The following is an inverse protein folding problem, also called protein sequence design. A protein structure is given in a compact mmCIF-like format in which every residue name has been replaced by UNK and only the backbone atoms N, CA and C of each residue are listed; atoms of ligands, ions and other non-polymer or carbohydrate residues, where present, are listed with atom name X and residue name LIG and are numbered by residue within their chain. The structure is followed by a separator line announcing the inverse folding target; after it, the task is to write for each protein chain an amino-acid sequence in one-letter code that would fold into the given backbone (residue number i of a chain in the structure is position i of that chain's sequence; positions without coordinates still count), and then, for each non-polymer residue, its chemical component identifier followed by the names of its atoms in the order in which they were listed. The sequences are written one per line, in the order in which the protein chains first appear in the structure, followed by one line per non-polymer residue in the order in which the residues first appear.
data_IF_342076375792
#
_entry.id   IF_342076375792
#
_cell.length_a   1.000
_cell.length_b   1.000
_cell.length_c   1.000
_cell.angle_alpha   90.00
_cell.angle_beta   90.00
_cell.angle_gamma   90.00
#
_symmetry.space_group_name_H-M   'P 1'
#
loop_
_entity.id
_entity.type
_entity.pdbx_description
1 polymer ?
#
# COMPACT_ATOMS: atom_id res chain seq x y z
N UNK A 1 14.44 33.02 -22.82
CA UNK A 1 13.38 31.47 -23.31
C UNK A 1 12.61 32.13 -21.93
N UNK A 2 11.53 32.61 -22.03
CA UNK A 2 10.32 32.12 -21.02
C UNK A 2 10.14 30.87 -20.61
N UNK A 3 10.08 30.55 -19.32
CA UNK A 3 9.46 29.33 -19.24
C UNK A 3 7.91 29.56 -19.10
N UNK A 4 6.97 29.33 -19.85
CA UNK A 4 5.84 29.03 -19.32
C UNK A 4 5.29 28.35 -18.61
N UNK A 5 5.22 28.32 -17.16
CA UNK A 5 4.81 27.65 -16.06
C UNK A 5 3.34 27.67 -16.01
N UNK A 6 2.92 26.61 -17.22
CA UNK A 6 1.66 26.52 -17.22
C UNK A 6 1.28 25.16 -15.58
N UNK A 7 0.45 26.28 -14.93
CA UNK A 7 0.01 25.85 -13.71
C UNK A 7 -1.46 25.53 -13.76
N UNK A 8 -1.26 23.76 -14.17
CA UNK A 8 -2.31 22.75 -14.04
C UNK A 8 -2.75 23.00 -12.83
N UNK A 9 -4.26 23.78 -12.02
CA UNK A 9 -4.40 23.44 -10.76
C UNK A 9 -5.09 21.92 -10.50
N UNK A 10 -5.06 20.93 -9.80
CA UNK A 10 -5.78 20.16 -9.68
C UNK A 10 -6.81 20.39 -8.89
N UNK A 11 -8.56 19.84 -8.58
CA UNK A 11 -8.88 20.21 -7.37
C UNK A 11 -9.48 19.04 -6.66
N UNK A 12 -9.98 18.76 -5.73
CA UNK A 12 -10.14 17.53 -5.19
C UNK A 12 -10.49 17.39 -3.49
N UNK A 13 -10.81 15.95 -2.95
CA UNK A 13 -10.92 15.93 -2.11
C UNK A 13 -9.94 14.42 -1.32
N UNK A 14 -9.93 14.73 -0.06
CA UNK A 14 -9.04 13.78 0.60
C UNK A 14 -9.53 13.79 1.72
N UNK A 15 -9.33 12.13 1.99
CA UNK A 15 -10.23 11.38 3.01
C UNK A 15 -9.35 10.64 4.01
N UNK A 16 -9.38 11.15 5.16
CA UNK A 16 -8.04 10.26 6.25
C UNK A 16 -8.76 9.74 7.20
N UNK A 17 -8.29 8.51 7.41
CA UNK A 17 -8.96 7.58 8.10
C UNK A 17 -7.74 6.60 9.12
N UNK A 18 -7.91 6.30 10.27
CA UNK A 18 -6.91 5.65 10.86
C UNK A 18 -7.49 3.83 10.63
N UNK A 19 -6.29 3.34 10.41
CA UNK A 19 -6.35 1.71 9.78
C UNK A 19 -5.26 0.89 10.66
N UNK A 20 -4.63 -0.12 10.33
CA UNK A 20 -4.25 -1.14 11.51
C UNK A 20 -4.58 -1.06 12.90
N UNK A 21 -5.94 -1.11 13.24
CA UNK A 21 -6.11 -0.70 14.41
C UNK A 21 -5.41 0.67 15.31
N UNK A 22 -5.31 1.64 14.30
CA UNK A 22 -4.95 3.00 14.59
C UNK A 22 -3.22 3.06 14.63
N UNK A 23 -2.55 2.11 14.18
CA UNK A 23 -1.36 2.32 13.46
C UNK A 23 -0.88 2.66 12.50
N UNK A 24 -1.82 3.11 11.26
CA UNK A 24 -1.64 3.40 10.08
C UNK A 24 -2.55 4.34 9.94
N UNK A 25 -2.05 6.13 9.16
CA UNK A 25 -3.18 6.81 8.71
C UNK A 25 -2.99 6.10 6.91
N UNK A 26 -4.05 6.18 6.77
CA UNK A 26 -4.87 5.95 5.14
C UNK A 26 -5.56 7.12 4.54
N UNK A 27 -5.13 7.06 3.79
CA UNK A 27 -5.28 8.78 2.65
C UNK A 27 -5.54 8.68 1.30
N UNK A 28 -7.48 8.69 1.20
CA UNK A 28 -7.83 8.66 0.00
C UNK A 28 -8.10 9.93 -0.71
N UNK A 29 -7.17 10.19 -1.58
CA UNK A 29 -7.50 11.70 -2.58
C UNK A 29 -8.20 11.10 -3.44
N UNK A 30 -9.02 11.76 -4.28
CA UNK A 30 -9.98 11.84 -5.40
C UNK A 30 -9.78 13.42 -5.98
N UNK A 31 -9.23 13.43 -6.92
CA UNK A 31 -8.18 14.83 -8.12
C UNK A 31 -8.97 15.00 -9.30
N UNK A 32 -9.77 15.93 -9.24
CA UNK A 32 -9.98 16.14 -10.84
C UNK A 32 -9.25 17.44 -11.25
N UNK A 33 -8.34 17.10 -12.78
CA UNK A 33 -7.80 17.88 -13.13
C UNK A 33 -8.82 19.07 -14.15
N UNK A 34 -7.87 19.82 -14.41
CA UNK A 34 -8.57 21.09 -15.65
C UNK A 34 -9.60 20.53 -16.49
N UNK A 35 -9.39 19.63 -17.22
CA UNK A 35 -10.02 18.94 -18.26
C UNK A 35 -11.53 17.98 -17.83
N UNK A 36 -11.49 18.18 -16.10
CA UNK A 36 -12.42 17.55 -15.90
C UNK A 36 -11.97 16.01 -15.58
N UNK A 37 -11.46 15.49 -15.99
CA UNK A 37 -10.79 13.89 -15.89
C UNK A 37 -10.62 13.72 -13.79
N UNK A 38 -11.22 12.17 -13.73
CA UNK A 38 -11.24 11.82 -11.84
C UNK A 38 -9.92 10.91 -11.83
N UNK A 39 -9.04 11.42 -10.93
CA UNK A 39 -7.89 10.25 -10.67
C UNK A 39 -8.28 10.07 -9.23
N UNK A 40 -7.69 8.78 -8.81
CA UNK A 40 -7.84 8.43 -7.22
C UNK A 40 -6.61 7.89 -6.90
N UNK A 41 -5.83 8.03 -6.02
CA UNK A 41 -4.82 8.28 -4.75
C UNK A 41 -5.36 7.72 -3.63
N UNK A 42 -4.57 6.37 -3.60
CA UNK A 42 -4.13 5.72 -2.13
C UNK A 42 -2.57 6.48 -1.22
N UNK A 43 -2.64 6.24 -0.09
CA UNK A 43 -1.70 6.58 0.34
C UNK A 43 -1.66 5.65 1.85
N UNK A 44 -0.52 5.10 2.52
CA UNK A 44 -0.67 4.56 4.06
C UNK A 44 0.59 5.23 4.13
N UNK A 45 0.44 5.89 5.67
CA UNK A 45 1.46 6.26 6.85
C UNK A 45 1.28 5.73 7.50
N UNK A 46 2.67 4.68 7.86
CA UNK A 46 2.85 3.58 9.38
C UNK A 46 4.24 4.52 10.01
N UNK A 47 3.99 4.02 10.85
CA UNK A 47 5.06 4.18 11.86
C UNK A 47 5.86 2.92 12.00
N UNK A 48 7.15 2.53 11.73
CA UNK A 48 7.96 1.76 12.06
C UNK A 48 9.04 1.62 13.28
N UNK A 49 8.41 0.97 14.52
CA UNK A 49 9.14 1.52 15.98
C UNK A 49 10.56 0.64 15.97
N UNK A 50 10.72 -0.27 14.99
CA UNK A 50 11.97 -1.14 14.85
C UNK A 50 13.52 -0.07 14.35
N UNK A 51 13.16 0.54 13.40
CA UNK A 51 13.63 1.44 12.81
C UNK A 51 13.67 3.39 13.10
N UNK A 52 13.06 3.30 14.14
CA UNK A 52 12.59 4.87 14.22
C UNK A 52 12.38 6.08 13.05
N UNK A 53 11.65 5.38 11.97
CA UNK A 53 11.15 6.25 10.67
C UNK A 53 9.57 5.99 10.69
N UNK A 54 8.57 6.56 9.39
CA UNK A 54 7.72 6.45 8.77
C UNK A 54 8.10 6.09 7.59
N UNK A 55 7.45 5.05 7.34
CA UNK A 55 6.70 4.79 6.09
C UNK A 55 5.67 5.39 5.38
N UNK A 56 5.77 5.89 4.00
CA UNK A 56 4.79 6.16 3.03
C UNK A 56 4.91 5.30 1.96
N UNK A 57 4.04 4.78 1.71
CA UNK A 57 2.86 4.39 0.37
C UNK A 57 2.23 4.71 -0.24
N UNK A 58 2.82 5.54 -1.51
CA UNK A 58 1.89 5.93 -2.54
C UNK A 58 1.30 4.87 -3.52
N UNK A 59 -0.17 4.84 -3.81
CA UNK A 59 -0.59 4.20 -4.83
C UNK A 59 -1.23 5.48 -5.65
N UNK A 60 -0.71 5.42 -6.96
CA UNK A 60 -1.63 6.35 -8.09
C UNK A 60 -2.62 5.63 -8.70
N UNK A 61 -3.53 6.25 -9.10
CA UNK A 61 -4.94 5.66 -10.08
C UNK A 61 -4.46 4.81 -11.08
N UNK A 62 -3.06 4.76 -12.23
CA UNK A 62 -2.18 3.69 -12.24
C UNK A 62 -2.15 2.42 -12.14
N UNK A 63 -1.86 2.61 -10.78
CA UNK A 63 -1.43 1.67 -10.26
C UNK A 63 -0.15 1.38 -9.96
N UNK A 64 0.71 2.51 -9.85
CA UNK A 64 2.21 2.72 -9.76
C UNK A 64 2.06 3.00 -8.27
N UNK A 65 3.04 2.15 -7.55
CA UNK A 65 3.36 2.29 -6.19
C UNK A 65 4.57 2.64 -5.94
N UNK A 66 4.74 3.54 -4.85
CA UNK A 66 6.00 4.00 -4.54
C UNK A 66 6.15 4.14 -2.98
N UNK A 67 7.02 3.81 -2.54
CA UNK A 67 7.91 3.82 -1.03
C UNK A 67 8.39 5.01 -0.95
N UNK A 68 7.96 5.80 0.36
CA UNK A 68 8.95 6.57 0.98
C UNK A 68 9.10 6.54 2.19
N UNK A 69 10.65 6.99 2.92
CA UNK A 69 10.63 6.97 4.53
C UNK A 69 10.64 8.54 5.16
N UNK A 70 9.99 8.63 6.20
CA UNK A 70 10.86 9.95 6.69
C UNK A 70 10.96 9.75 8.07
N UNK A 71 11.04 11.08 8.31
CA UNK A 71 11.42 11.41 10.32
C UNK A 71 10.91 12.79 10.19
N UNK A 72 10.19 12.95 11.09
CA UNK A 72 9.56 14.06 11.91
C UNK A 72 10.70 14.83 12.55
N UNK A 73 11.01 16.19 12.11
CA UNK A 73 11.81 17.30 12.96
C UNK A 73 11.20 17.33 13.94
N UNK A 74 11.80 16.76 15.19
CA UNK A 74 11.18 17.66 16.40
C UNK A 74 11.63 18.60 16.52
N UNK A 75 10.54 19.39 16.90
CA UNK A 75 10.60 21.37 17.30
C UNK A 75 9.81 21.72 15.76
N UNK A 76 9.91 20.91 14.32
CA UNK A 76 9.39 21.24 13.43
C UNK A 76 7.60 20.85 13.12
N UNK A 77 6.88 22.02 12.43
CA UNK A 77 5.40 21.29 12.20
C UNK A 77 5.62 20.79 10.95
N UNK A 78 6.73 19.97 10.66
CA UNK A 78 7.37 19.45 9.27
C UNK A 78 7.81 18.24 9.12
N UNK A 79 7.34 17.25 7.99
CA UNK A 79 7.91 16.02 7.95
C UNK A 79 9.09 16.01 6.44
N UNK A 80 9.90 15.15 6.40
CA UNK A 80 10.54 15.14 5.01
C UNK A 80 10.13 13.95 4.83
N UNK A 81 10.04 13.39 3.27
CA UNK A 81 9.73 12.18 3.18
C UNK A 81 10.87 12.02 2.22
N UNK A 82 11.17 11.07 1.58
CA UNK A 82 12.78 10.13 0.60
C UNK A 82 12.20 8.69 -0.01
N UNK A 83 12.25 9.15 -1.16
CA UNK A 83 12.01 7.34 -1.98
C UNK A 83 13.10 6.69 -1.55
N UNK A 84 12.44 5.80 -1.11
CA UNK A 84 13.43 4.39 -1.11
C UNK A 84 12.88 3.06 -1.83
N UNK A 85 11.70 3.49 -3.07
CA UNK A 85 11.31 2.70 -4.08
C UNK A 85 10.25 3.33 -5.12
N UNK A 86 10.92 3.94 -6.20
CA UNK A 86 10.79 4.49 -6.99
C UNK A 86 11.17 3.70 -8.15
N UNK A 87 10.07 3.06 -9.08
CA UNK A 87 10.03 2.16 -9.95
C UNK A 87 10.42 2.66 -10.90
N UNK A 88 10.78 2.25 -11.88
CA UNK A 88 11.56 3.12 -13.22
C UNK A 88 12.30 4.02 -13.61
N UNK A 89 12.79 4.73 -12.24
CA UNK A 89 13.67 5.81 -11.99
C UNK A 89 14.75 5.51 -12.82
N UNK A 90 15.32 6.40 -13.36
CA UNK A 90 16.76 6.69 -13.74
C UNK A 90 17.45 6.52 -12.40
N UNK A 91 18.55 6.15 -12.77
CA UNK A 91 19.88 5.94 -11.32
C UNK A 91 20.40 7.75 -11.43
N UNK A 92 20.26 7.82 -9.85
CA UNK A 92 20.52 9.24 -9.22
C UNK A 92 19.11 10.25 -9.04
N UNK A 93 18.01 9.86 -9.51
CA UNK A 93 17.10 10.76 -9.02
C UNK A 93 16.24 9.79 -8.34
N UNK A 94 15.64 10.44 -7.59
CA UNK A 94 15.16 10.27 -6.21
C UNK A 94 13.65 11.24 -6.18
N UNK A 95 12.79 10.73 -5.52
CA UNK A 95 11.96 11.76 -4.87
C UNK A 95 11.55 12.58 -3.64
N UNK A 96 11.49 13.71 -2.99
CA UNK A 96 11.20 14.31 -2.16
C UNK A 96 10.42 14.76 -1.81
N UNK A 97 9.46 14.38 -0.70
CA UNK A 97 8.39 15.18 -0.54
C UNK A 97 8.20 16.08 1.21
N UNK A 98 7.78 16.77 1.36
CA UNK A 98 8.02 18.09 2.38
C UNK A 98 6.77 18.34 2.79
N UNK A 99 6.03 17.92 3.53
CA UNK A 99 5.28 18.12 4.69
C UNK A 99 5.36 19.24 5.48
N UNK A 100 4.32 20.20 5.45
CA UNK A 100 4.24 21.17 6.34
C UNK A 100 2.95 21.88 6.94
N UNK A 101 2.93 21.48 8.29
CA UNK A 101 1.49 21.51 8.82
C UNK A 101 1.49 23.54 8.98
N UNK A 102 0.55 24.18 8.33
CA UNK A 102 0.61 25.50 8.47
C UNK A 102 -0.43 25.97 10.08
N UNK A 103 -1.76 25.12 10.01
CA UNK A 103 -2.18 25.27 10.98
C UNK A 103 -2.69 24.26 11.71
N UNK A 104 -3.54 23.95 12.84
CA UNK A 104 -4.58 22.45 12.75
C UNK A 104 -5.33 21.85 11.93
N UNK A 105 -5.45 22.89 10.94
CA UNK A 105 -6.76 22.62 10.04
C UNK A 105 -5.67 22.31 8.40
N UNK A 106 -4.90 23.22 8.52
CA UNK A 106 -4.18 23.63 6.99
C UNK A 106 -2.81 23.03 6.92
N UNK A 107 -2.53 22.33 5.64
CA UNK A 107 -1.19 21.13 5.67
C UNK A 107 -1.04 21.94 4.08
N UNK A 108 0.43 21.90 3.79
CA UNK A 108 1.09 22.18 2.40
C UNK A 108 2.13 21.16 2.42
N UNK A 109 1.63 20.46 1.12
CA UNK A 109 2.66 19.09 0.59
C UNK A 109 3.74 19.71 -0.75
N UNK A 110 4.62 20.03 -0.46
CA UNK A 110 5.72 19.89 -1.80
C UNK A 110 6.36 18.55 -2.00
N UNK A 111 6.21 18.56 -3.50
CA UNK A 111 6.64 17.53 -4.00
C UNK A 111 7.76 17.69 -4.95
N UNK A 112 9.34 17.19 -4.96
CA UNK A 112 10.44 17.66 -5.72
C UNK A 112 10.91 16.60 -5.56
N UNK A 113 11.27 16.32 -7.08
CA UNK A 113 12.35 15.76 -8.10
C UNK A 113 14.07 16.03 -8.11
N UNK A 114 14.49 15.24 -6.85
CA UNK A 114 15.89 15.62 -7.25
C UNK A 114 16.72 15.09 -8.06
N UNK A 115 17.57 15.22 -8.37
CA UNK A 115 18.16 14.82 -9.76
C UNK A 115 19.82 15.12 -9.23
N UNK A 116 20.70 14.08 -9.43
CA UNK A 116 22.08 14.77 -9.28
C UNK A 116 22.40 15.87 -8.26
N UNK A 117 21.91 15.60 -6.97
CA UNK A 117 21.39 16.72 -6.07
C UNK A 117 21.15 18.26 -6.59
N UNK A 118 20.13 17.89 -7.76
CA UNK A 118 19.59 19.32 -7.93
C UNK A 118 17.90 19.27 -7.43
N UNK A 119 17.64 20.16 -7.15
CA UNK A 119 16.20 20.06 -6.80
C UNK A 119 15.03 20.63 -7.89
N UNK A 120 14.40 19.78 -7.84
CA UNK A 120 13.20 20.62 -8.90
C UNK A 120 12.07 20.65 -8.30
N UNK A 121 11.33 21.74 -8.28
CA UNK A 121 9.82 21.74 -7.50
C UNK A 121 8.76 20.74 -8.63
N UNK A 122 8.40 20.11 -8.39
CA UNK A 122 7.84 19.16 -9.32
C UNK A 122 5.95 19.20 -9.40
N UNK A 123 5.43 19.73 -8.07
CA UNK A 123 4.36 19.90 -7.28
C UNK A 123 4.29 20.72 -5.96
N UNK A 124 2.90 21.32 -6.15
CA UNK A 124 2.64 21.34 -4.71
C UNK A 124 0.55 21.36 -4.51
N UNK A 125 0.78 20.55 -3.09
CA UNK A 125 -0.75 20.57 -2.93
C UNK A 125 -0.85 21.61 -1.56
N UNK A 126 -1.63 21.96 -1.54
CA UNK A 126 -2.71 22.53 -0.18
C UNK A 126 -3.89 22.26 -0.12
N UNK A 127 -4.09 21.82 1.57
CA UNK A 127 -5.10 21.05 1.72
C UNK A 127 -5.80 21.71 3.19
N UNK A 128 -7.02 22.13 2.94
CA UNK A 128 -7.80 22.41 4.23
C UNK A 128 -8.81 21.81 4.78
N UNK A 129 -9.00 21.40 6.04
CA UNK A 129 -9.78 20.11 6.40
C UNK A 129 -10.92 20.87 6.46
N UNK A 130 -12.24 20.15 6.08
CA UNK A 130 -13.24 20.74 5.78
C UNK A 130 -14.47 20.11 6.35
N UNK A 131 -14.16 19.15 7.50
CA UNK A 131 -15.21 18.42 7.94
C UNK A 131 -14.78 17.22 8.41
N UNK A 132 -15.84 16.48 9.08
CA UNK A 132 -15.67 14.90 9.36
C UNK A 132 -16.69 14.42 7.98
N UNK A 133 -16.40 13.92 7.07
CA UNK A 133 -17.33 13.00 6.37
C UNK A 133 -16.64 11.62 6.08
N UNK A 134 -17.45 10.90 6.69
CA UNK A 134 -17.23 9.52 5.90
C UNK A 134 -17.73 9.04 4.86
N UNK A 135 -16.11 8.75 4.06
CA UNK A 135 -16.33 8.23 2.67
C UNK A 135 -16.80 7.03 2.37
N UNK A 136 -17.67 6.86 1.66
CA UNK A 136 -18.37 5.69 1.13
C UNK A 136 -17.41 5.15 0.16
N UNK A 137 -16.70 3.78 0.90
CA UNK A 137 -15.98 2.90 -0.77
C UNK A 137 -16.29 2.70 -1.48
N UNK A 138 -15.85 2.42 -2.48
CA UNK A 138 -16.32 1.34 -3.47
C UNK A 138 -16.80 -0.11 -3.71
N UNK A 139 -17.84 -0.01 -4.46
CA UNK A 139 -18.41 -1.13 -4.04
C UNK A 139 -18.20 -2.76 -4.74
N UNK A 140 -17.05 -2.01 -6.21
CA UNK A 140 -16.49 -2.68 -6.88
C UNK A 140 -14.92 -2.12 -7.90
N UNK A 141 -14.70 -3.32 -8.15
CA UNK A 141 -13.09 -3.21 -8.73
C UNK A 141 -13.69 -2.10 -9.87
N UNK A 142 -12.35 -1.56 -9.89
CA UNK A 142 -12.52 -0.26 -11.45
C UNK A 142 -12.15 -1.39 -12.83
N UNK A 143 -11.40 -2.13 -12.83
CA UNK A 143 -11.27 -2.94 -13.91
C UNK A 143 -11.13 -4.13 -13.80
N UNK A 144 -10.82 -5.33 -15.04
CA UNK A 144 -11.55 -6.56 -14.74
C UNK A 144 -10.05 -7.24 -14.04
N UNK A 145 -9.08 -7.07 -14.53
CA UNK A 145 -7.77 -7.33 -13.72
C UNK A 145 -7.73 -7.39 -12.06
N UNK A 146 -8.76 -5.61 -11.76
CA UNK A 146 -8.65 -5.87 -10.27
C UNK A 146 -9.57 -7.13 -10.07
N UNK A 147 -10.60 -7.29 -10.50
CA UNK A 147 -11.66 -8.00 -10.27
C UNK A 147 -10.72 -9.24 -9.43
N UNK A 148 -9.85 -9.84 -10.23
CA UNK A 148 -8.89 -11.17 -10.33
C UNK A 148 -8.63 -11.25 -8.86
N UNK A 149 -8.38 -9.93 -7.76
CA UNK A 149 -7.78 -10.04 -6.44
C UNK A 149 -9.06 -10.37 -5.65
N UNK A 150 -10.27 -11.01 -6.11
CA UNK A 150 -11.10 -11.43 -4.96
C UNK A 150 -12.55 -10.20 -4.60
N UNK A 151 -13.32 -10.30 -2.99
CA UNK A 151 -14.08 -9.45 -3.17
C UNK A 151 -14.35 -8.85 -1.76
N UNK A 152 -14.86 -8.05 -1.79
CA UNK A 152 -14.56 -6.77 -0.23
C UNK A 152 -15.49 -7.83 0.40
N UNK A 153 -15.55 -7.71 1.51
CA UNK A 153 -16.13 -8.62 2.71
C UNK A 153 -15.58 -9.18 3.89
N UNK A 154 -16.08 -9.36 4.90
CA UNK A 154 -15.73 -10.17 5.88
C UNK A 154 -14.65 -11.45 5.11
N UNK A 155 -13.72 -11.93 5.86
CA UNK A 155 -12.92 -12.85 5.86
C UNK A 155 -12.54 -13.89 7.03
N UNK A 156 -12.51 -15.11 6.57
CA UNK A 156 -11.93 -15.93 7.64
C UNK A 156 -10.78 -16.71 7.11
N UNK A 157 -10.05 -16.71 7.52
CA UNK A 157 -8.68 -17.35 7.12
C UNK A 157 -7.75 -18.72 8.12
N UNK A 158 -7.33 -19.67 7.86
CA UNK A 158 -6.73 -20.44 8.14
C UNK A 158 -5.28 -20.75 8.00
N UNK A 159 -4.10 -20.04 8.68
CA UNK A 159 -2.54 -20.46 8.62
C UNK A 159 -2.45 -21.40 8.82
N UNK A 160 -1.57 -22.37 8.69
CA UNK A 160 -1.06 -23.40 9.47
C UNK A 160 0.60 -23.09 8.80
N UNK A 161 1.52 -23.17 9.79
CA UNK A 161 2.79 -23.20 10.11
C UNK A 161 4.06 -24.21 10.09
N UNK A 162 5.24 -24.55 10.22
CA UNK A 162 5.73 -25.35 10.91
C UNK A 162 6.92 -24.22 11.84
N UNK A 163 6.58 -24.48 13.03
CA UNK A 163 7.93 -24.00 14.12
C UNK A 163 8.39 -24.98 14.69
N UNK A 164 9.96 -24.92 14.94
CA UNK A 164 10.10 -25.74 15.41
C UNK A 164 10.09 -27.21 15.75
N UNK A 165 9.73 -27.62 14.11
CA UNK A 165 9.00 -29.11 13.89
C UNK A 165 7.25 -29.37 14.67
N UNK A 166 6.98 -28.09 15.21
CA UNK A 166 4.97 -28.30 15.52
C UNK A 166 4.29 -27.49 14.65
N UNK A 167 3.57 -27.87 14.26
CA UNK A 167 2.29 -27.63 13.26
C UNK A 167 1.32 -26.35 14.22
N UNK A 168 1.58 -24.95 13.71
CA UNK A 168 1.12 -24.49 14.53
C UNK A 168 0.16 -23.64 13.49
N UNK A 169 -1.50 -23.74 14.18
CA UNK A 169 -2.23 -23.60 13.33
C UNK A 169 -2.99 -21.75 13.94
N UNK A 170 -3.13 -21.22 13.29
CA UNK A 170 -3.43 -19.63 13.34
C UNK A 170 -4.70 -19.08 12.76
N UNK A 171 -5.51 -18.58 13.20
CA UNK A 171 -7.25 -17.86 12.87
C UNK A 171 -6.88 -16.76 12.51
N UNK A 172 -7.37 -16.33 11.59
CA UNK A 172 -7.24 -14.94 11.20
C UNK A 172 -8.50 -14.36 10.43
N UNK A 173 -8.92 -13.42 11.18
CA UNK A 173 -10.16 -12.71 11.05
C UNK A 173 -9.90 -11.40 9.98
N UNK A 174 -10.24 -10.79 9.27
CA UNK A 174 -10.19 -9.59 8.72
C UNK A 174 -11.13 -9.47 7.50
N UNK A 175 -11.14 -8.19 7.24
CA UNK A 175 -12.08 -7.28 6.19
C UNK A 175 -11.18 -6.96 5.18
N UNK A 176 -11.95 -6.80 3.83
CA UNK A 176 -11.27 -6.35 2.57
C UNK A 176 -12.31 -5.33 2.35
N UNK A 177 -11.85 -4.13 1.53
CA UNK A 177 -12.71 -3.21 1.31
C UNK A 177 -12.08 -2.64 -0.35
N UNK A 178 -12.82 -2.08 -1.23
CA UNK A 178 -12.35 -1.83 -2.40
C UNK A 178 -12.29 -0.16 -2.12
N UNK A 179 -10.54 0.72 -2.39
CA UNK A 179 -10.86 2.22 -2.45
C UNK A 179 -11.83 2.79 -3.26
N UNK A 180 -12.21 4.69 -2.91
CA UNK A 180 -12.80 4.91 -3.14
C UNK A 180 -12.77 4.66 -4.84
N UNK A 181 -13.08 4.61 -6.03
CA UNK A 181 -12.63 4.53 -7.28
C UNK A 181 -11.94 3.37 -7.74
N UNK A 182 -12.39 1.91 -6.61
CA UNK A 182 -12.49 0.75 -7.04
C UNK A 182 -10.32 0.59 -7.59
N UNK A 183 -9.46 1.60 -7.40
CA UNK A 183 -8.55 1.35 -7.88
C UNK A 183 -6.92 0.26 -6.87
N UNK A 184 -7.65 0.06 -5.75
CA UNK A 184 -6.99 -1.01 -5.07
C UNK A 184 -7.81 -1.81 -4.03
N UNK A 185 -7.62 -2.78 -3.71
CA UNK A 185 -8.46 -3.69 -2.29
C UNK A 185 -7.24 -3.63 -1.40
N UNK A 186 -7.85 -2.73 -0.22
CA UNK A 186 -7.10 -2.92 0.68
C UNK A 186 -7.81 -4.18 2.31
N UNK A 187 -7.16 -5.08 2.69
CA UNK A 187 -7.67 -5.66 4.15
C UNK A 187 -7.01 -5.57 5.60
N UNK A 188 -7.32 -5.21 5.83
CA UNK A 188 -7.01 -5.74 7.69
C UNK A 188 -7.26 -6.60 8.37
N UNK A 189 -6.33 -7.35 9.14
CA UNK A 189 -6.48 -8.47 9.53
C UNK A 189 -6.11 -8.69 10.96
N UNK A 190 -6.43 -9.67 11.77
CA UNK A 190 -5.39 -9.79 13.02
C UNK A 190 -5.82 -11.36 12.99
N UNK A 191 -4.68 -11.81 12.87
CA UNK A 191 -3.89 -13.30 13.98
C UNK A 191 -4.17 -13.44 15.51
N UNK A 192 -5.63 -14.48 15.49
CA UNK A 192 -5.29 -14.41 17.12
C UNK A 192 -4.13 -15.40 17.48
N UNK A 193 -3.22 -14.84 17.99
CA UNK A 193 -2.17 -15.75 18.92
C UNK A 193 -2.59 -15.78 20.04
N UNK A 194 -3.09 -16.90 20.76
CA UNK A 194 -2.88 -17.09 22.17
C UNK A 194 -3.88 -15.90 22.81
N UNK A 195 -4.95 -15.02 22.26
CA UNK A 195 -5.42 -13.74 23.01
C UNK A 195 -4.78 -12.80 22.78
N UNK A 196 -3.68 -12.61 22.16
CA UNK A 196 -2.68 -11.32 21.63
C UNK A 196 -3.34 -11.14 20.37
N UNK A 197 -4.29 -10.54 19.61
CA UNK A 197 -4.71 -9.70 18.39
C UNK A 197 -2.94 -9.37 17.74
N UNK A 198 -2.31 -10.30 17.03
CA UNK A 198 -1.61 -9.68 15.57
C UNK A 198 -2.17 -8.79 14.73
N UNK A 199 -1.92 -7.66 14.23
CA UNK A 199 -2.30 -6.98 13.90
C UNK A 199 -1.63 -6.05 12.32
N UNK A 200 -2.42 -6.67 10.93
CA UNK A 200 -1.70 -6.33 9.65
C UNK A 200 -2.51 -5.95 8.59
N UNK A 201 -2.51 -5.21 7.62
CA UNK A 201 -2.91 -4.59 6.57
C UNK A 201 -2.29 -5.17 5.38
N UNK A 202 -2.99 -5.18 4.26
CA UNK A 202 -2.36 -5.06 2.93
C UNK A 202 -2.97 -4.45 1.98
N UNK A 203 -2.55 -3.89 0.68
CA UNK A 203 -3.34 -3.56 -0.14
C UNK A 203 -2.44 -3.95 -1.31
N UNK A 204 -3.45 -4.21 -2.33
CA UNK A 204 -3.22 -4.99 -3.87
C UNK A 204 -3.66 -4.02 -4.77
N UNK A 205 -3.20 -4.20 -5.54
CA UNK A 205 -3.83 -3.28 -7.04
C UNK A 205 -2.56 -3.62 -8.58
N UNK A 206 -3.30 -3.16 -9.55
CA UNK A 206 -2.78 -3.85 -10.71
C UNK A 206 -2.20 -1.85 -11.19
N UNK A 207 -0.69 -2.69 -11.88
CA UNK A 207 -0.23 -1.16 -11.94
C UNK A 207 -0.42 -1.44 -13.84
N UNK A 208 -0.93 -0.88 -14.23
CA UNK A 208 -1.33 -0.70 -15.61
C UNK A 208 -0.59 -0.77 -16.86
N UNK A 209 0.49 0.69 -16.17
CA UNK A 209 2.08 0.83 -16.89
C UNK A 209 2.64 -0.71 -17.45
N UNK A 210 2.56 -0.81 -15.96
CA UNK A 210 4.11 -2.28 -16.32
C UNK A 210 3.16 -3.81 -16.32
N UNK A 211 2.06 -3.77 -16.43
CA UNK A 211 1.24 -4.59 -17.08
C UNK A 211 1.10 -6.01 -15.45
N UNK A 212 1.73 -5.55 -14.48
CA UNK A 212 1.73 -6.34 -13.04
C UNK A 212 1.20 -5.66 -11.95
N UNK A 213 0.33 -6.94 -10.59
CA UNK A 213 0.00 -6.83 -10.05
C UNK A 213 1.19 -6.22 -8.80
N UNK A 214 0.81 -5.50 -8.10
CA UNK A 214 1.44 -4.93 -6.57
C UNK A 214 0.88 -5.00 -5.89
N UNK A 215 1.67 -5.23 -4.45
CA UNK A 215 1.11 -6.29 -3.24
C UNK A 215 2.37 -5.31 -2.27
N UNK A 216 1.62 -4.84 -1.21
CA UNK A 216 1.95 -4.04 -0.03
C UNK A 216 1.55 -4.72 1.53
N UNK A 217 2.50 -4.72 2.01
CA UNK A 217 2.20 -5.61 3.41
C UNK A 217 2.56 -5.15 4.87
N UNK A 218 1.47 -4.39 5.56
CA UNK A 218 2.09 -3.66 6.81
C UNK A 218 1.94 -4.14 7.74
N UNK A 219 2.79 -4.87 8.95
CA UNK A 219 2.32 -5.07 10.29
C UNK A 219 2.76 -4.10 11.31
N UNK A 220 2.31 -4.46 11.91
CA UNK A 220 1.59 -3.13 13.00
C UNK A 220 3.07 -2.22 13.84
N UNK A 221 4.09 -3.27 13.91
CA UNK A 221 5.22 -2.57 14.54
C UNK A 221 6.50 -3.08 13.39
N UNK A 222 5.89 -3.43 12.05
CA UNK A 222 7.39 -4.09 11.43
C UNK A 222 7.85 -3.84 10.21
N UNK A 223 8.39 -3.98 9.13
CA UNK A 223 8.95 -3.84 8.06
C UNK A 223 7.44 -3.07 6.87
N UNK A 224 7.66 -2.60 5.99
CA UNK A 224 6.52 -2.71 4.67
C UNK A 224 7.04 -3.26 3.80
N UNK A 225 6.75 -4.34 3.46
CA UNK A 225 6.90 -5.34 2.33
C UNK A 225 6.13 -5.09 1.32
N UNK A 226 6.95 -4.79 0.17
CA UNK A 226 6.37 -4.77 -1.63
C UNK A 226 6.87 -5.56 -2.27
N UNK A 227 5.81 -6.35 -3.15
CA UNK A 227 5.86 -7.65 -4.04
C UNK A 227 5.35 -6.91 -5.41
N UNK A 228 5.45 -7.56 -6.22
CA UNK A 228 5.30 -7.83 -7.45
C UNK A 228 4.51 -9.08 -7.74
N UNK A 229 3.49 -9.29 -8.55
CA UNK A 229 2.72 -10.44 -9.02
C UNK A 229 2.48 -10.39 -10.68
N UNK A 230 2.23 -11.79 -11.18
CA UNK A 230 1.35 -12.05 -12.40
C UNK A 230 0.66 -12.96 -12.07
N UNK A 231 -0.42 -12.33 -12.99
CA UNK A 231 -1.98 -13.51 -13.19
C UNK A 231 -1.27 -14.09 -14.21
N UNK A 232 -1.34 -15.65 -13.39
CA UNK A 232 -1.82 -17.08 -14.52
C UNK A 232 -3.04 -17.46 -14.86
N UNK A 233 -4.00 -17.49 -16.19
CA UNK A 233 -5.36 -17.92 -16.32
C UNK A 233 -5.22 -19.22 -16.08
N UNK A 234 -4.35 -19.89 -16.80
CA UNK A 234 -4.49 -21.65 -16.39
C UNK A 234 -4.53 -21.81 -15.19
N UNK A 235 -4.01 -21.53 -14.25
CA UNK A 235 -3.77 -21.81 -12.80
C UNK A 235 -4.85 -20.84 -11.79
N UNK A 236 -5.16 -19.79 -12.08
CA UNK A 236 -5.76 -18.83 -11.77
C UNK A 236 -5.30 -18.40 -10.18
N UNK A 237 -3.87 -18.12 -10.26
CA UNK A 237 -3.00 -18.04 -9.84
C UNK A 237 -2.20 -16.72 -9.89
N UNK A 238 -1.74 -16.14 -8.79
CA UNK A 238 -0.59 -15.05 -8.62
C UNK A 238 0.75 -15.42 -7.56
N UNK A 239 1.55 -15.37 -8.37
CA UNK A 239 2.91 -15.67 -7.57
C UNK A 239 3.66 -14.54 -7.48
N UNK A 240 3.58 -13.86 -6.18
CA UNK A 240 3.60 -12.75 -5.82
C UNK A 240 5.79 -12.77 -5.62
N UNK A 241 6.23 -12.06 -5.34
CA UNK A 241 7.71 -11.74 -5.31
C UNK A 241 8.06 -10.49 -4.52
N UNK A 242 8.40 -10.84 -3.17
CA UNK A 242 9.32 -9.68 -2.61
C UNK A 242 10.41 -8.37 -3.53
N UNK A 243 10.45 -7.95 -3.33
CA UNK A 243 11.42 -6.53 -4.41
C UNK A 243 12.15 -6.12 -3.34
N UNK A 244 12.35 -5.97 -2.26
CA UNK A 244 13.11 -5.28 -1.23
C UNK A 244 13.39 -5.91 -0.93
N UNK A 245 15.03 -5.44 -0.10
CA UNK A 245 16.10 -6.70 -0.05
C UNK A 245 15.62 -7.01 1.51
N UNK A 246 15.48 -8.52 2.16
CA UNK A 246 16.30 -9.25 1.59
C UNK A 246 15.30 -9.80 0.43
N UNK A 247 14.48 -9.55 0.27
CA UNK A 247 13.69 -9.77 -1.17
C UNK A 247 13.65 -11.58 -0.91
N UNK A 248 13.52 -11.97 -0.15
CA UNK A 248 13.32 -13.54 -0.22
C UNK A 248 12.16 -14.22 0.18
N UNK A 249 10.63 -13.26 -0.03
CA UNK A 249 9.77 -13.76 0.22
C UNK A 249 9.30 -14.13 -1.70
N UNK A 250 7.96 -15.40 -1.49
CA UNK A 250 7.42 -15.53 -2.42
C UNK A 250 6.07 -16.54 -2.29
N UNK A 251 5.18 -15.63 -2.39
CA UNK A 251 3.67 -15.97 -2.15
C UNK A 251 2.91 -16.25 -3.01
N UNK A 252 2.68 -17.72 -3.39
CA UNK A 252 1.49 -18.39 -4.28
C UNK A 252 0.35 -18.39 -3.67
N UNK A 253 -0.58 -17.38 -4.61
CA UNK A 253 -2.28 -17.25 -4.33
C UNK A 253 -2.86 -17.81 -5.50
N UNK A 254 -3.61 -18.83 -5.22
CA UNK A 254 -4.89 -19.10 -6.04
C UNK A 254 -5.71 -19.34 -5.75
N UNK A 255 -6.72 -18.81 -6.73
CA UNK A 255 -8.04 -18.08 -6.32
C UNK A 255 -9.26 -19.24 -7.02
N UNK A 256 -9.69 -20.39 -6.44
CA UNK A 256 -10.91 -20.91 -6.79
C UNK A 256 -12.03 -20.65 -6.80
N UNK A 257 -12.60 -19.35 -6.17
CA UNK A 257 -13.62 -18.74 -6.92
C UNK A 257 -13.40 -17.39 -6.30
N UNK A 258 -13.88 -16.51 -6.53
CA UNK A 258 -14.49 -14.72 -6.00
C UNK A 258 -14.23 -14.81 -4.59
N UNK A 259 -15.15 -15.61 -3.75
CA UNK A 259 -14.92 -16.03 -1.99
C UNK A 259 -14.18 -17.07 -1.63
N UNK A 260 -13.13 -17.66 -2.14
CA UNK A 260 -12.31 -18.33 -2.08
C UNK A 260 -11.34 -18.56 -2.62
N UNK A 261 -10.04 -18.42 -1.36
CA UNK A 261 -8.80 -18.68 -2.24
C UNK A 261 -7.67 -19.27 -1.27
N UNK A 262 -6.88 -20.12 -1.25
CA UNK A 262 -5.64 -20.86 -1.21
C UNK A 262 -4.21 -20.12 -1.02
N UNK A 263 -3.31 -20.02 -0.38
CA UNK A 263 -2.16 -19.07 -0.50
C UNK A 263 -1.05 -20.20 0.05
N UNK A 264 -0.16 -19.78 -0.12
CA UNK A 264 1.25 -20.63 -0.02
C UNK A 264 2.35 -19.78 0.78
N UNK A 265 3.17 -19.13 1.93
CA UNK A 265 4.05 -18.12 1.45
C UNK A 265 5.32 -19.22 1.79
N UNK A 266 6.26 -18.62 1.36
CA UNK A 266 7.98 -19.65 1.28
C UNK A 266 8.85 -18.09 1.32
N UNK A 267 9.50 -18.93 2.28
CA UNK A 267 10.71 -17.95 2.90
C UNK A 267 12.23 -18.52 2.49
N UNK A 268 13.05 -17.89 2.02
CA UNK A 268 14.16 -18.05 1.49
C UNK A 268 15.28 -17.13 2.18
N UNK A 269 16.58 -18.09 2.39
CA UNK A 269 18.04 -17.35 2.95
C UNK A 269 18.24 -16.40 1.82
N UNK A 270 19.79 -15.84 2.31
CA UNK A 270 20.04 -15.37 1.28
C UNK A 270 21.26 -16.19 -0.14
N UNK A 271 21.38 -17.29 0.05
CA UNK A 271 21.65 -18.22 -0.79
C UNK A 271 20.61 -18.52 -1.74
N UNK A 272 18.96 -18.13 -1.45
CA UNK A 272 17.53 -19.20 -2.34
C UNK A 272 17.39 -20.36 -1.66
N UNK A 273 17.93 -20.74 -0.78
CA UNK A 273 17.18 -21.64 0.00
C UNK A 273 16.03 -21.78 0.65
N UNK A 274 15.15 -22.72 0.62
CA UNK A 274 13.79 -22.79 1.84
C UNK A 274 14.28 -22.39 3.17
N UNK A 275 13.81 -21.70 3.91
CA UNK A 275 14.19 -21.82 5.09
C UNK A 275 12.73 -22.22 6.04
N UNK A 276 11.82 -21.70 5.36
CA UNK A 276 10.28 -21.89 6.17
C UNK A 276 9.16 -21.85 5.25
N UNK A 277 8.11 -22.65 5.16
CA UNK A 277 6.38 -22.13 4.53
C UNK A 277 6.03 -21.81 5.28
N UNK A 278 4.27 -21.43 5.15
CA UNK A 278 3.33 -21.30 5.82
C UNK A 278 2.23 -21.67 4.62
N UNK A 279 1.07 -22.65 5.22
CA UNK A 279 -0.01 -22.84 4.10
C UNK A 279 -0.93 -22.11 4.69
N UNK A 280 -2.22 -21.57 4.16
CA UNK A 280 -3.40 -20.81 4.39
C UNK A 280 -4.58 -21.19 3.05
N UNK A 281 -5.58 -20.76 3.59
CA UNK A 281 -6.92 -20.76 2.96
C UNK A 281 -7.82 -19.04 3.77
N UNK A 282 -8.76 -19.01 2.65
CA UNK A 282 -9.15 -17.60 2.97
C UNK A 282 -11.01 -18.19 2.12
N UNK A 283 -11.55 -17.97 3.26
CA UNK A 283 -13.23 -17.91 2.55
C UNK A 283 -13.86 -16.69 3.35
N UNK A 284 -14.48 -15.96 2.38
CA UNK A 284 -15.55 -14.92 2.62
C UNK A 284 -16.85 -15.56 3.50
N UNK A 285 -17.05 -14.52 4.80
CA UNK A 285 -18.10 -14.92 5.15
C UNK A 285 -19.49 -14.67 4.83
N UNK A 286 -20.65 -15.35 4.78
CA UNK A 286 -21.54 -14.93 4.33
C UNK A 286 -22.34 -13.69 5.33
#
# INVERSE_FOLDING_TARGET
AKSVTSTNTNTGTLHAYWGLNGHCLILEAEMTNPAGEITYDLSVKHFNDQIDHYHYTLIQDDGYVRGLIGKWKTQSTRMDWWSVYLPGAPSGVSQRIVEQQLTPSERKTNIDIVNNNQVELAGSVESKRVGEREAAPATQPATPELARLGTAGVWQEVESVMEEGKLITNRINGRSRWTRGGRALIYEGVIDNNGEGVYFMWVKTYDRMDGIYRFVYFFKDGPVDHFVGKWDEATKTIVWRSIQPPGNRVIHETFTSPTHRTWRVEFFDNERKLVSSSDGESRLKE
#
